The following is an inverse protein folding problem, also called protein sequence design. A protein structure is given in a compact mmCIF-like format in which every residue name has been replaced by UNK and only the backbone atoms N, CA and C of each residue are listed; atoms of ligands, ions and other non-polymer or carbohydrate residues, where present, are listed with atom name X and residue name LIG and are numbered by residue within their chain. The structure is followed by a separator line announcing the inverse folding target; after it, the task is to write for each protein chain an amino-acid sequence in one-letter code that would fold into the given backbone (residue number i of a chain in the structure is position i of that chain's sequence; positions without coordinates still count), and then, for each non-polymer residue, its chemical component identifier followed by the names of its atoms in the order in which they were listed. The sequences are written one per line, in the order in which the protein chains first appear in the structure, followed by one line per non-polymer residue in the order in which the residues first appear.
data_IF_270091879835
#
_entry.id   IF_270091879835
#
_cell.length_a   1.000
_cell.length_b   1.000
_cell.length_c   1.000
_cell.angle_alpha   90.00
_cell.angle_beta   90.00
_cell.angle_gamma   90.00
#
_symmetry.space_group_name_H-M   'P 1'
#
loop_
_entity.id
_entity.type
_entity.pdbx_description
1 polymer ?
#
# COMPACT_ATOMS: atom_id res chain seq x y z
N UNK A 1 -31.69 10.49 9.10
CA UNK A 1 -30.02 10.98 9.10
C UNK A 1 -30.12 11.33 7.32
N UNK A 2 -29.08 12.75 6.96
CA UNK A 2 -28.88 12.81 5.32
C UNK A 2 -28.11 10.98 4.93
N UNK A 3 -28.81 10.74 3.67
CA UNK A 3 -28.54 9.35 2.96
C UNK A 3 -26.66 9.81 2.99
N UNK A 4 -26.24 9.07 3.09
CA UNK A 4 -24.52 9.46 2.95
C UNK A 4 -24.42 9.17 1.44
N UNK A 5 -23.83 9.70 0.60
CA UNK A 5 -23.66 9.36 -0.93
C UNK A 5 -22.11 8.25 -1.50
N UNK A 6 -22.46 7.32 -2.26
CA UNK A 6 -21.80 6.71 -2.18
C UNK A 6 -20.27 6.62 -2.38
N UNK A 7 -19.97 7.91 -3.04
CA UNK A 7 -18.44 8.15 -3.08
C UNK A 7 -17.99 8.58 -1.58
N UNK A 8 -18.53 9.33 -0.85
CA UNK A 8 -18.54 9.09 0.85
C UNK A 8 -18.37 8.18 1.62
N UNK A 9 -19.24 6.84 1.20
CA UNK A 9 -18.82 5.50 1.89
C UNK A 9 -17.78 4.94 1.21
N UNK A 10 -17.38 5.00 -0.38
CA UNK A 10 -15.99 4.34 -0.58
C UNK A 10 -14.95 5.41 -0.01
N UNK A 11 -14.81 6.44 0.15
CA UNK A 11 -13.68 7.13 1.32
C UNK A 11 -13.24 6.57 2.15
N UNK A 12 -13.92 6.76 2.76
CA UNK A 12 -14.59 5.71 4.27
C UNK A 12 -14.57 4.43 4.61
N UNK A 13 -14.63 3.85 3.65
CA UNK A 13 -13.65 2.23 3.46
C UNK A 13 -12.09 2.42 3.34
N UNK A 14 -11.77 3.10 2.65
CA UNK A 14 -10.87 3.31 1.99
C UNK A 14 -9.71 3.68 3.49
N UNK A 15 -10.10 4.63 3.57
CA UNK A 15 -9.41 5.57 4.73
C UNK A 15 -9.45 4.76 6.16
N UNK A 16 -10.53 4.03 6.45
CA UNK A 16 -10.74 3.04 7.69
C UNK A 16 -9.95 2.08 7.53
N UNK A 17 -9.73 1.38 5.94
CA UNK A 17 -8.72 0.33 6.23
C UNK A 17 -7.28 0.58 6.08
N UNK A 18 -6.54 1.83 5.83
CA UNK A 18 -5.21 2.09 5.91
C UNK A 18 -5.49 2.86 7.40
N UNK A 19 -5.51 3.53 7.83
CA UNK A 19 -5.90 3.74 9.47
C UNK A 19 -5.98 2.49 10.57
N UNK A 20 -6.95 1.43 9.97
CA UNK A 20 -6.87 0.75 11.18
C UNK A 20 -5.56 0.16 10.77
N UNK A 21 -5.14 -0.57 10.03
CA UNK A 21 -4.24 -0.82 9.35
C UNK A 21 -2.70 -0.04 10.33
N UNK A 22 -2.58 0.70 10.25
CA UNK A 22 -1.72 1.55 11.46
C UNK A 22 -1.45 1.77 12.27
N UNK A 23 -2.85 1.23 13.09
CA UNK A 23 -3.32 1.68 14.48
C UNK A 23 -4.04 0.25 15.16
N UNK A 24 -3.32 -0.96 14.35
CA UNK A 24 -3.73 -2.30 15.00
C UNK A 24 -4.70 -3.17 14.75
N UNK A 25 -6.08 -2.39 14.43
CA UNK A 25 -7.39 -2.52 14.42
C UNK A 25 -7.47 -3.45 13.53
N UNK A 26 -7.23 -4.42 13.79
CA UNK A 26 -6.90 -5.62 12.91
C UNK A 26 -8.69 -6.03 12.54
N UNK A 27 -9.66 -6.40 13.36
CA UNK A 27 -10.93 -6.48 12.72
C UNK A 27 -11.87 -5.66 11.82
N UNK A 28 -11.25 -4.45 12.42
CA UNK A 28 -12.51 -3.09 11.45
C UNK A 28 -11.35 -3.00 10.55
N UNK A 29 -10.00 -3.41 10.00
CA UNK A 29 -9.49 -3.68 8.69
C UNK A 29 -9.99 -5.04 7.77
N UNK A 30 -10.11 -5.84 8.44
CA UNK A 30 -10.75 -6.86 7.97
C UNK A 30 -12.10 -6.60 6.80
N UNK A 31 -12.45 -6.03 8.12
CA UNK A 31 -14.46 -5.82 7.72
C UNK A 31 -14.19 -4.69 6.75
N UNK A 32 -13.16 -4.47 5.72
CA UNK A 32 -13.25 -3.44 4.60
C UNK A 32 -13.22 -4.14 3.68
N UNK A 33 -12.65 -5.93 3.40
CA UNK A 33 -12.42 -6.60 2.61
C UNK A 33 -13.26 -7.40 1.89
N UNK A 34 -13.52 -7.78 0.52
CA UNK A 34 -14.25 -8.71 0.42
C UNK A 34 -13.94 -10.16 0.75
N UNK A 35 -14.10 -11.10 1.42
CA UNK A 35 -13.13 -12.46 1.17
C UNK A 35 -12.45 -13.21 0.40
N UNK A 36 -12.62 -12.76 -1.21
CA UNK A 36 -11.85 -13.61 -2.06
C UNK A 36 -11.19 -11.97 -3.15
N UNK A 37 -10.76 -10.75 -2.07
CA UNK A 37 -10.12 -9.92 -2.70
C UNK A 37 -8.88 -10.34 -3.07
N UNK A 38 -8.14 -9.10 -3.99
CA UNK A 38 -6.74 -9.39 -3.97
C UNK A 38 -6.06 -8.51 -3.57
N UNK A 39 -4.88 -8.50 -2.66
CA UNK A 39 -3.76 -7.56 -2.14
C UNK A 39 -2.51 -7.78 -2.84
N UNK A 40 -1.71 -6.99 -4.13
CA UNK A 40 -0.50 -7.06 -4.55
C UNK A 40 0.21 -6.06 -4.06
N UNK A 41 1.15 -5.98 -3.45
CA UNK A 41 2.04 -4.84 -3.22
C UNK A 41 3.97 -5.69 -3.13
N UNK A 42 4.35 -5.00 -2.82
CA UNK A 42 6.41 -5.26 -3.53
C UNK A 42 6.25 -6.70 -2.34
N UNK A 43 5.71 -6.97 -0.99
CA UNK A 43 6.29 -7.53 0.05
C UNK A 43 5.05 -8.93 0.30
N UNK A 44 4.21 -8.32 -0.22
CA UNK A 44 2.70 -9.49 -0.49
C UNK A 44 1.85 -9.16 -0.99
N UNK A 45 1.39 -10.78 -1.51
CA UNK A 45 0.47 -10.93 -2.70
C UNK A 45 -0.71 -12.10 -2.21
N UNK A 46 -1.88 -11.89 -2.04
CA UNK A 46 -2.99 -12.64 -1.34
C UNK A 46 -4.17 -12.06 -1.61
N UNK A 47 -5.12 -12.63 -0.59
CA UNK A 47 -6.06 -12.27 -0.30
C UNK A 47 -6.24 -10.99 0.79
N UNK A 48 -7.21 -10.10 0.92
CA UNK A 48 -7.38 -9.13 1.51
C UNK A 48 -7.56 -9.85 3.17
N UNK A 49 -7.85 -10.52 3.50
CA UNK A 49 -7.93 -11.37 5.02
C UNK A 49 -6.56 -11.88 4.89
N UNK A 50 -5.96 -12.91 4.66
CA UNK A 50 -4.25 -13.20 4.29
C UNK A 50 -3.48 -11.53 5.12
N UNK A 51 -3.52 -10.77 3.42
CA UNK A 51 -3.20 -9.47 3.85
C UNK A 51 -3.08 -8.84 5.49
N UNK A 52 -4.24 -8.99 6.12
CA UNK A 52 -4.34 -8.65 7.84
C UNK A 52 -3.54 -9.49 8.56
N UNK A 53 -4.09 -10.56 8.59
CA UNK A 53 -3.12 -11.76 9.33
C UNK A 53 -1.27 -11.53 8.71
N UNK A 54 -0.87 -11.17 7.71
CA UNK A 54 0.62 -10.93 7.26
C UNK A 54 0.82 -9.64 8.07
N UNK A 55 -0.06 -8.24 7.92
CA UNK A 55 0.45 -7.36 8.46
C UNK A 55 -0.01 -7.04 10.07
N UNK A 56 -0.81 -8.11 10.82
CA UNK A 56 -0.56 -8.11 12.27
C UNK A 56 0.58 -8.57 12.48
N UNK A 57 0.96 -10.16 11.99
CA UNK A 57 2.17 -10.79 12.59
C UNK A 57 3.33 -9.43 12.07
N UNK A 58 3.40 -8.83 11.07
CA UNK A 58 4.17 -8.00 11.07
C UNK A 58 4.92 -6.73 12.18
N UNK A 59 3.27 -6.71 12.43
CA UNK A 59 3.11 -5.61 13.55
C UNK A 59 3.83 -6.11 14.85
N UNK A 60 3.26 -7.29 14.94
CA UNK A 60 3.56 -8.17 16.18
C UNK A 60 5.33 -8.43 16.66
N UNK A 61 6.01 -8.59 14.99
CA UNK A 61 7.10 -8.31 15.00
C UNK A 61 8.45 -6.91 15.12
N UNK A 62 7.29 -6.05 15.86
CA UNK A 62 7.81 -4.51 16.08
C UNK A 62 8.14 -3.90 15.14
N UNK A 63 7.70 -3.75 13.48
CA UNK A 63 7.53 -3.17 12.76
C UNK A 63 6.10 -1.98 13.02
N UNK A 64 6.82 -0.70 12.87
CA UNK A 64 6.10 0.53 13.35
C UNK A 64 5.80 1.19 12.11
N UNK A 65 6.02 0.93 10.96
CA UNK A 65 5.43 1.85 9.65
C UNK A 65 4.17 2.33 10.03
N UNK A 66 4.09 3.79 9.28
CA UNK A 66 2.46 4.68 9.24
C UNK A 66 2.57 5.00 7.71
N UNK A 67 1.03 5.19 7.58
CA UNK A 67 0.92 5.82 6.15
C UNK A 67 0.68 7.54 6.21
N UNK A 68 1.18 8.09 5.44
CA UNK A 68 0.61 9.28 5.04
C UNK A 68 -0.09 9.45 3.53
N UNK A 69 -1.50 9.39 3.72
CA UNK A 69 -2.43 9.49 2.81
C UNK A 69 -2.97 10.92 2.75
N UNK A 70 -2.85 10.82 0.89
CA UNK A 70 -3.05 12.38 0.04
C UNK A 70 -4.77 12.70 0.17
N UNK A 71 -5.62 13.09 -0.70
CA UNK A 71 -6.69 13.28 -0.97
C UNK A 71 -7.15 11.59 -1.96
N UNK A 72 -8.23 11.12 -1.80
CA UNK A 72 -8.75 10.29 -2.17
C UNK A 72 -9.80 10.46 -3.60
N UNK A 73 -9.08 9.90 -4.62
CA UNK A 73 -10.13 10.14 -5.78
C UNK A 73 -11.19 9.23 -6.08
N UNK A 74 -12.24 9.26 -6.69
CA UNK A 74 -13.25 8.23 -6.59
C UNK A 74 -13.99 8.19 -8.05
N UNK A 75 -14.04 7.11 -8.62
CA UNK A 75 -14.82 7.04 -10.07
C UNK A 75 -16.27 5.86 -9.66
N UNK A 76 -17.36 6.01 -9.62
CA UNK A 76 -18.04 5.12 -9.38
C UNK A 76 -19.10 4.27 -11.10
N UNK A 77 -19.42 3.59 -11.25
CA UNK A 77 -20.44 2.73 -12.05
C UNK A 77 -21.04 1.68 -11.39
N UNK A 78 -22.80 2.19 -11.67
CA UNK A 78 -23.17 1.46 -10.51
C UNK A 78 -22.71 0.80 -9.23
N UNK A 79 -22.51 -0.64 -8.98
CA UNK A 79 -22.24 -0.96 -8.21
C UNK A 79 -19.95 -1.69 -7.85
N UNK A 80 -19.63 -1.18 -8.51
CA UNK A 80 -18.00 -0.63 -8.74
C UNK A 80 -17.49 0.50 -8.34
N UNK A 81 -16.45 0.81 -7.68
CA UNK A 81 -15.62 1.83 -7.78
C UNK A 81 -14.34 1.79 -7.84
N UNK A 82 -13.90 2.77 -8.55
CA UNK A 82 -12.37 2.59 -7.94
C UNK A 82 -11.75 3.43 -7.08
N UNK A 83 -10.96 3.64 -6.70
CA UNK A 83 -10.44 4.87 -5.68
C UNK A 83 -9.13 4.75 -5.76
N UNK A 84 -8.32 6.01 -5.72
CA UNK A 84 -7.04 5.87 -5.61
C UNK A 84 -6.24 7.09 -4.98
N UNK A 85 -5.35 7.09 -3.90
CA UNK A 85 -5.17 7.99 -3.35
C UNK A 85 -3.68 8.08 -3.86
N UNK A 86 -2.47 9.28 -2.89
CA UNK A 86 -1.30 9.28 -2.51
C UNK A 86 -1.24 9.26 -1.46
N UNK A 87 0.18 7.82 -1.46
CA UNK A 87 0.40 7.38 -0.55
C UNK A 87 1.77 7.32 0.07
N UNK A 88 2.41 7.74 1.21
CA UNK A 88 3.72 7.64 2.10
C UNK A 88 3.90 6.69 2.72
N UNK A 89 5.02 5.50 2.51
CA UNK A 89 4.79 4.41 3.67
C UNK A 89 5.89 5.25 4.34
N UNK A 90 6.17 5.34 6.24
CA UNK A 90 7.17 5.99 6.86
C UNK A 90 7.47 4.57 7.80
N UNK A 91 8.61 4.46 7.66
CA UNK A 91 9.12 3.56 8.46
C UNK A 91 10.38 4.08 8.79
N UNK A 92 11.11 3.70 10.07
CA UNK A 92 12.23 3.24 10.82
C UNK A 92 12.54 2.04 10.47
N UNK A 93 14.28 1.94 10.20
CA UNK A 93 14.67 0.65 9.96
C UNK A 93 16.33 1.18 10.25
N UNK A 94 16.65 -0.25 9.96
CA UNK A 94 18.82 -0.20 9.88
C UNK A 94 19.12 -1.10 8.52
N UNK A 95 20.46 -0.42 7.86
CA UNK A 95 20.18 -0.68 7.14
C UNK A 95 22.22 -0.59 7.16
N UNK A 96 22.63 -1.65 6.96
CA UNK A 96 24.50 -1.91 7.35
C UNK A 96 24.71 -1.11 9.10
N UNK A 97 23.53 -1.37 10.12
CA UNK A 97 24.03 -0.93 11.24
C UNK A 97 23.64 0.40 11.46
N UNK A 98 23.52 1.11 10.36
CA UNK A 98 22.72 2.35 10.32
C UNK A 98 21.37 2.69 10.74
N UNK A 99 20.93 3.44 11.33
CA UNK A 99 19.37 3.90 11.90
C UNK A 99 18.75 5.02 10.68
N UNK A 100 18.02 4.68 9.86
CA UNK A 100 17.26 5.39 8.96
C UNK A 100 15.83 5.84 8.91
N UNK A 101 15.12 6.85 8.65
CA UNK A 101 14.00 6.93 8.13
C UNK A 101 13.45 6.92 6.68
N UNK A 102 12.81 6.65 6.72
CA UNK A 102 12.32 5.95 5.01
C UNK A 102 10.71 6.50 5.01
N UNK A 103 10.57 7.23 3.64
CA UNK A 103 9.58 7.81 2.86
C UNK A 103 9.52 7.03 1.43
N UNK A 104 8.88 6.60 2.04
CA UNK A 104 8.58 5.11 0.28
C UNK A 104 7.24 6.08 -0.66
N UNK A 105 7.53 6.93 -1.57
CA UNK A 105 6.55 7.62 -2.23
C UNK A 105 5.67 6.37 -3.39
N UNK A 106 4.45 6.58 -3.56
CA UNK A 106 3.40 5.62 -4.65
C UNK A 106 1.94 6.46 -3.95
N UNK A 107 1.10 5.57 -5.10
CA UNK A 107 -0.40 5.63 -5.24
C UNK A 107 -0.69 4.09 -5.20
N UNK A 108 -1.58 4.39 -4.05
CA UNK A 108 -2.53 3.42 -3.84
C UNK A 108 -3.44 3.21 -4.97
N UNK A 109 -3.87 2.33 -5.25
CA UNK A 109 -4.97 2.10 -6.20
C UNK A 109 -5.90 0.88 -6.02
N UNK A 110 -7.33 0.99 -5.57
CA UNK A 110 -7.80 0.09 -5.16
C UNK A 110 -9.24 0.15 -6.15
N UNK A 111 -10.21 -1.53 -6.20
CA UNK A 111 -11.50 -1.46 -6.81
C UNK A 111 -12.25 -1.95 -5.44
N UNK A 112 -13.46 -1.22 -5.71
CA UNK A 112 -14.51 -1.63 -4.58
C UNK A 112 -15.92 -2.02 -5.07
N UNK A 113 -16.58 -3.36 -4.72
CA UNK A 113 -17.63 -3.66 -4.92
C UNK A 113 -18.86 -3.63 -3.79
N UNK A 114 -19.88 -3.20 -4.29
CA UNK A 114 -21.14 -2.78 -3.41
C UNK A 114 -21.71 -3.87 -3.14
N UNK A 115 -22.49 -4.21 -1.89
CA UNK A 115 -22.78 -5.22 -1.48
C UNK A 115 -23.95 -5.15 -0.72
N UNK A 116 -25.01 -5.46 -0.97
CA UNK A 116 -26.21 -4.59 -0.33
C UNK A 116 -26.12 -3.17 -0.39
N UNK A 117 -26.19 -2.27 0.81
CA UNK A 117 -25.49 -1.25 1.55
C UNK A 117 -24.35 -0.94 1.30
N UNK A 118 -23.29 -1.54 1.25
CA UNK A 118 -22.06 -1.52 1.75
C UNK A 118 -20.74 -1.71 0.53
N UNK A 119 -19.48 -0.80 0.84
CA UNK A 119 -18.85 -1.05 0.19
C UNK A 119 -17.99 -1.78 0.63
N UNK A 120 -17.25 -2.66 -0.48
CA UNK A 120 -15.84 -3.15 0.14
C UNK A 120 -14.61 -3.42 -0.90
N UNK A 121 -13.74 -3.74 -0.60
CA UNK A 121 -12.62 -3.70 -1.18
C UNK A 121 -12.34 -5.17 -1.60
N UNK A 122 -11.92 -5.09 -2.79
CA UNK A 122 -11.65 -6.10 -3.84
C UNK A 122 -10.45 -6.81 -4.20
N UNK A 123 -10.24 -5.06 -5.04
CA UNK A 123 -8.08 -5.28 -5.37
C UNK A 123 -7.58 -4.27 -4.67
N UNK A 124 -6.31 -4.29 -4.19
CA UNK A 124 -5.80 -2.92 -3.51
C UNK A 124 -3.78 -3.60 -4.44
N UNK A 125 -3.60 -2.50 -5.08
CA UNK A 125 -2.60 -2.18 -5.24
C UNK A 125 -1.44 -1.24 -5.21
N UNK A 126 -0.14 -1.09 -5.39
CA UNK A 126 0.32 0.34 -5.11
C UNK A 126 1.47 0.59 -6.17
N UNK A 127 1.46 1.75 -6.73
CA UNK A 127 2.37 2.15 -7.68
C UNK A 127 3.29 2.86 -7.06
N UNK A 128 4.50 2.39 -7.50
CA UNK A 128 5.72 3.06 -6.78
C UNK A 128 6.42 4.31 -7.55
N UNK A 129 6.67 5.64 -7.19
CA UNK A 129 7.37 6.50 -7.42
C UNK A 129 8.90 6.58 -6.96
N UNK A 130 8.79 6.97 -6.00
CA UNK A 130 10.47 6.78 -5.22
C UNK A 130 10.45 6.58 -3.84
N UNK A 131 11.48 6.08 -3.38
CA UNK A 131 11.94 6.35 -2.00
C UNK A 131 13.00 7.31 -1.64
N UNK A 132 12.86 7.84 -0.13
CA UNK A 132 13.51 8.82 0.04
C UNK A 132 14.33 8.20 1.35
N UNK A 133 15.77 8.40 2.41
CA UNK A 133 15.58 8.18 2.94
C UNK A 133 17.01 9.37 3.90
N UNK A 134 16.71 9.27 4.91
CA UNK A 134 17.48 9.72 5.78
C UNK A 134 18.36 9.33 7.04
N UNK A 135 19.24 9.47 7.67
CA UNK A 135 19.70 9.40 9.18
C UNK A 135 18.58 9.44 10.12
N UNK A 136 18.10 8.42 10.64
CA UNK A 136 17.48 8.83 12.13
C UNK A 136 18.19 9.64 13.47
N UNK A 137 19.41 9.62 13.30
CA UNK A 137 20.29 10.35 14.18
C UNK A 137 21.22 10.97 13.33
N UNK A 138 20.81 12.65 12.67
CA UNK A 138 21.72 13.86 11.79
C UNK A 138 23.55 13.30 11.71
N UNK A 139 23.84 13.50 12.96
CA UNK A 139 25.30 12.87 13.83
C UNK A 139 26.13 11.54 13.25
N UNK A 140 25.28 10.83 13.32
CA UNK A 140 25.48 9.26 13.19
C UNK A 140 26.21 8.90 11.56
N UNK A 141 27.91 8.01 11.74
CA UNK A 141 28.87 8.06 10.64
C UNK A 141 27.44 6.96 9.20
N UNK A 142 27.43 7.73 8.13
CA UNK A 142 26.50 7.17 7.09
C UNK A 142 27.84 6.04 6.24
N UNK A 143 28.92 6.31 6.59
CA UNK A 143 30.24 5.58 5.95
C UNK A 143 29.41 4.25 5.77
N UNK A 144 29.23 3.39 6.64
CA UNK A 144 28.79 1.77 6.14
C UNK A 144 27.60 1.80 4.95
N UNK A 145 27.01 2.60 4.74
CA UNK A 145 25.82 2.72 3.71
C UNK A 145 26.57 3.20 2.47
N UNK A 146 27.94 3.17 1.85
CA UNK A 146 28.37 3.62 0.55
C UNK A 146 28.76 2.47 -0.14
N UNK A 147 28.91 1.09 0.74
CA UNK A 147 28.93 0.10 0.17
C UNK A 147 27.70 -1.10 -0.05
N UNK A 148 26.39 -0.31 0.42
CA UNK A 148 25.69 -1.34 0.44
C UNK A 148 24.70 -1.72 -0.60
N UNK A 149 24.88 -3.11 -1.15
CA UNK A 149 24.02 -3.48 -1.89
C UNK A 149 22.49 -4.09 -2.02
N UNK A 150 21.82 -3.06 -2.64
CA UNK A 150 20.59 -2.89 -3.00
C UNK A 150 20.04 -4.54 -3.18
N UNK A 151 18.75 -4.90 -2.63
CA UNK A 151 18.30 -6.27 -3.07
C UNK A 151 17.54 -5.85 -4.79
N UNK A 152 17.49 -5.04 -5.16
CA UNK A 152 16.53 -4.57 -6.34
C UNK A 152 16.88 -2.89 -6.75
N UNK A 153 16.95 -2.41 -7.72
CA UNK A 153 17.21 -1.33 -8.19
C UNK A 153 15.78 -0.59 -8.85
N UNK A 154 15.07 -0.67 -7.99
CA UNK A 154 14.08 0.14 -8.28
C UNK A 154 13.17 1.15 -7.09
N UNK A 155 12.18 1.77 -8.12
CA UNK A 155 11.42 3.15 -6.99
C UNK A 155 11.43 2.83 -5.49
N UNK A 156 10.94 1.73 -4.92
CA UNK A 156 11.21 1.63 -3.85
C UNK A 156 12.58 0.58 -3.30
N UNK A 157 13.24 0.57 -3.30
CA UNK A 157 14.74 -0.09 -3.20
C UNK A 157 14.65 0.00 -1.58
N UNK A 158 15.07 0.97 -0.97
CA UNK A 158 15.11 1.38 0.57
C UNK A 158 14.36 0.65 1.24
N UNK A 159 12.81 0.76 0.87
CA UNK A 159 11.67 0.24 1.24
C UNK A 159 11.56 -1.78 1.54
N UNK A 160 12.48 -2.12 0.03
CA UNK A 160 12.97 -3.81 0.01
C UNK A 160 14.09 -3.83 0.80
N UNK A 161 14.73 -3.07 0.75
CA UNK A 161 16.14 -3.65 1.63
C UNK A 161 15.77 -3.55 3.31
N UNK A 162 14.76 -2.61 3.56
CA UNK A 162 14.33 -2.70 5.22
C UNK A 162 13.51 -3.99 5.12
N UNK A 163 12.48 -4.25 4.04
CA UNK A 163 11.58 -5.10 4.25
C UNK A 163 12.35 -6.54 4.33
N UNK A 164 13.66 -6.80 3.51
CA UNK A 164 14.35 -7.84 3.19
C UNK A 164 15.68 -8.21 4.73
N UNK A 165 15.54 -7.28 5.17
CA UNK A 165 16.51 -7.36 6.65
C UNK A 165 15.28 -7.81 7.93
N UNK A 166 14.21 -7.46 7.72
CA UNK A 166 12.73 -7.88 8.32
C UNK A 166 12.44 -9.19 8.56
N UNK A 167 12.87 -10.16 7.13
CA UNK A 167 12.97 -11.15 6.61
C UNK A 167 11.28 -11.36 5.53
N UNK A 168 11.39 -10.62 4.89
CA UNK A 168 10.13 -10.85 3.97
C UNK A 168 11.20 -10.33 2.37
N UNK A 169 10.14 -11.70 1.55
CA UNK A 169 10.77 -11.70 -0.28
C UNK A 169 9.94 -10.94 -0.42
N UNK A 170 10.68 -9.40 -1.41
CA UNK A 170 10.20 -8.72 -2.11
C UNK A 170 10.29 -8.80 -3.53
N UNK A 171 9.06 -8.76 -4.22
CA UNK A 171 8.72 -8.72 -5.34
C UNK A 171 9.50 -7.46 -6.22
N UNK A 172 9.80 -7.87 -7.63
CA UNK A 172 10.33 -6.72 -8.49
C UNK A 172 9.49 -6.37 -9.46
N UNK A 173 8.11 -7.02 -9.63
CA UNK A 173 7.31 -6.45 -11.06
C UNK A 173 6.18 -5.91 -10.34
N UNK A 174 6.00 -4.99 -9.18
CA UNK A 174 5.45 -3.39 -9.03
C UNK A 174 5.48 -2.83 -10.25
N UNK A 175 3.73 -2.21 -10.54
CA UNK A 175 4.20 -1.06 -11.54
C UNK A 175 4.91 0.24 -10.83
N UNK A 176 5.48 0.82 -11.56
CA UNK A 176 6.51 1.88 -10.79
C UNK A 176 6.82 3.21 -11.75
N UNK A 177 7.38 4.10 -11.19
CA UNK A 177 7.88 5.30 -12.56
C UNK A 177 9.03 5.03 -13.48
N UNK A 178 9.68 3.45 -13.18
CA UNK A 178 10.61 3.01 -14.09
C UNK A 178 10.00 1.85 -14.90
N UNK A 179 8.92 1.55 -14.61
CA UNK A 179 7.94 0.69 -15.94
C UNK A 179 6.87 1.30 -16.30
N UNK A 180 6.83 3.12 -16.88
CA UNK A 180 5.32 3.66 -16.97
C UNK A 180 4.43 2.71 -17.80
N UNK A 181 4.82 1.87 -19.29
CA UNK A 181 4.17 0.94 -19.34
C UNK A 181 3.42 0.25 -18.86
N UNK A 182 3.66 -0.63 -18.13
CA UNK A 182 3.00 -1.25 -16.91
C UNK A 182 2.30 -0.68 -15.92
N UNK A 183 2.58 0.74 -15.60
CA UNK A 183 1.82 1.44 -15.29
C UNK A 183 0.68 2.12 -15.68
N UNK A 184 1.07 2.34 -17.10
CA UNK A 184 -0.01 2.64 -17.94
C UNK A 184 -1.39 1.20 -18.27
N UNK A 185 -0.72 0.52 -18.63
CA UNK A 185 -1.51 -0.95 -18.32
C UNK A 185 -2.45 -1.31 -17.49
N UNK A 186 -1.69 -1.10 -15.76
CA UNK A 186 -2.43 -1.49 -15.06
C UNK A 186 -3.85 0.01 -14.07
N UNK A 187 -3.10 1.00 -14.75
CA UNK A 187 -4.49 1.98 -14.64
C UNK A 187 -5.26 1.82 -15.65
N UNK A 188 -5.47 1.45 -16.93
CA UNK A 188 -6.29 0.71 -17.86
C UNK A 188 -6.97 -0.10 -17.50
N UNK A 189 -6.41 -1.32 -17.05
CA UNK A 189 -7.06 -2.01 -16.68
C UNK A 189 -7.89 -2.18 -15.59
N UNK A 190 -7.71 -1.35 -14.74
CA UNK A 190 -8.93 -0.69 -13.44
C UNK A 190 -9.95 0.14 -13.89
N UNK A 191 -10.09 0.88 -14.79
CA UNK A 191 -10.79 1.84 -16.21
C UNK A 191 -11.64 0.65 -16.93
N UNK A 192 -11.12 -0.16 -17.85
CA UNK A 192 -11.87 -0.58 -17.69
C UNK A 192 -12.49 -2.02 -17.42
N UNK A 193 -12.00 -2.61 -16.25
CA UNK A 193 -13.44 -3.32 -15.22
C UNK A 193 -14.11 -2.42 -14.58
N UNK A 194 -14.21 -0.69 -14.16
CA UNK A 194 -15.21 -0.25 -13.48
C UNK A 194 -15.98 -0.23 -14.52
N UNK A 195 -16.17 -0.13 -16.10
CA UNK A 195 -17.28 -0.17 -16.92
C UNK A 195 -17.34 -1.27 -17.84
N UNK A 196 -16.66 -2.61 -17.05
CA UNK A 196 -17.08 -3.69 -18.07
C UNK A 196 -18.52 -3.97 -17.28
N UNK A 197 -19.35 -4.01 -17.99
CA UNK A 197 -21.29 -5.19 -17.70
C UNK A 197 -20.77 -6.64 -17.55
N UNK A 198 -21.46 -6.98 -16.35
CA UNK A 198 -21.70 -8.46 -15.72
C UNK A 198 -23.01 -9.17 -16.86
#
# INVERSE_FOLDING_TARGET
MPHQSDATRVIEVVLRERASRDTAQWEAMRSTFIQDSHVHLSWFSGTGPEFVDASRKMYERGSRGFHAIGAVSVDIAGDRALAHEGATVHARGSLAGVEIDLASHGRLYQRLVKSGDEWYISDLTMLYYKDVVCLADPVADPSPLAGYEFPIDRPYKYLAAILETSGYTIGDEMPGTDRPELAAEYITAHHTWLHTTQ
#
